data_IF_842308189019
#
_entry.id   IF_842308189019
#
_cell.length_a   1.000
_cell.length_b   1.000
_cell.length_c   1.000
_cell.angle_alpha   90.00
_cell.angle_beta   90.00
_cell.angle_gamma   90.00
#
_symmetry.space_group_name_H-M   'P 1'
#
loop_
_entity.id
_entity.type
_entity.pdbx_description
1 polymer ?
#
# COMPACT_ATOMS: atom_id res chain seq x y z
N UNK A 1 13.09 24.26 21.28
CA UNK A 1 11.89 23.74 21.57
C UNK A 1 10.94 24.01 19.89
N UNK A 2 11.19 23.26 19.06
CA UNK A 2 10.52 23.03 17.37
C UNK A 2 9.26 22.78 17.86
N UNK A 3 8.36 23.68 17.82
CA UNK A 3 6.72 23.49 17.67
C UNK A 3 6.45 22.58 16.13
N UNK A 4 6.29 21.06 16.10
CA UNK A 4 5.49 20.08 15.45
C UNK A 4 4.68 21.61 14.88
N UNK A 5 4.53 21.81 13.55
CA UNK A 5 3.11 22.04 13.03
C UNK A 5 2.58 20.93 12.65
N UNK A 6 1.10 20.29 13.87
CA UNK A 6 0.65 19.88 13.56
C UNK A 6 -0.15 20.51 11.84
N UNK A 7 -0.33 20.04 10.88
CA UNK A 7 -1.07 20.27 9.41
C UNK A 7 -2.84 20.40 10.16
N UNK A 8 -3.25 21.51 10.11
CA UNK A 8 -4.32 21.55 10.73
C UNK A 8 -5.59 21.12 9.19
N UNK A 9 -5.38 19.39 9.43
CA UNK A 9 -6.68 19.18 8.92
C UNK A 9 -7.61 20.44 8.23
N UNK A 10 -7.97 20.62 6.78
CA UNK A 10 -9.02 21.36 6.64
C UNK A 10 -10.23 21.69 7.30
N UNK A 11 -11.51 22.35 7.58
CA UNK A 11 -12.20 22.51 8.14
C UNK A 11 -13.42 21.42 7.11
N UNK A 12 -13.19 21.49 5.71
CA UNK A 12 -13.65 20.44 5.11
C UNK A 12 -13.71 19.04 5.56
N UNK A 13 -12.26 18.58 5.49
CA UNK A 13 -12.31 17.34 5.81
C UNK A 13 -12.60 16.69 7.24
N UNK A 14 -12.22 18.05 8.22
CA UNK A 14 -12.75 17.21 9.68
C UNK A 14 -14.42 16.86 9.56
N UNK A 15 -14.78 18.11 8.58
CA UNK A 15 -16.59 17.87 8.51
C UNK A 15 -17.16 16.46 7.68
N UNK A 16 -16.32 16.16 6.55
CA UNK A 16 -16.44 14.80 5.57
C UNK A 16 -16.02 14.15 6.73
N UNK A 17 -15.13 13.89 7.89
CA UNK A 17 -14.17 12.54 8.61
C UNK A 17 -15.98 12.31 9.55
N UNK A 18 -16.66 13.40 9.53
CA UNK A 18 -17.32 13.45 10.87
C UNK A 18 -18.98 12.45 10.25
N UNK A 19 -18.82 13.37 9.24
CA UNK A 19 -19.94 12.63 8.29
C UNK A 19 -20.03 11.23 7.56
N UNK A 20 -19.25 10.71 7.66
CA UNK A 20 -18.73 9.39 7.55
C UNK A 20 -19.66 8.15 7.69
N UNK A 21 -20.08 7.36 7.21
CA UNK A 21 -21.06 6.55 7.25
C UNK A 21 -20.98 5.25 8.38
N UNK A 22 -19.56 5.43 8.70
CA UNK A 22 -19.29 4.56 9.97
C UNK A 22 -18.03 5.38 10.20
N UNK A 23 -16.70 5.07 11.12
CA UNK A 23 -15.62 5.15 11.53
C UNK A 23 -15.25 3.59 11.11
N UNK A 24 -16.10 2.69 11.96
CA UNK A 24 -15.65 1.08 11.45
C UNK A 24 -15.90 0.32 10.60
N UNK A 25 -16.49 1.59 9.12
CA UNK A 25 -16.81 0.54 7.92
C UNK A 25 -15.40 -0.34 7.67
N UNK A 26 -15.01 -1.41 6.69
CA UNK A 26 -14.72 -2.52 6.20
C UNK A 26 -13.22 -2.68 6.70
N UNK A 27 -13.24 -2.68 8.32
CA UNK A 27 -12.10 -3.10 9.09
C UNK A 27 -12.53 -4.73 9.36
N UNK A 28 -13.76 -5.18 9.08
CA UNK A 28 -14.28 -6.33 9.05
C UNK A 28 -13.56 -6.71 7.91
N UNK A 29 -13.79 -6.51 6.96
CA UNK A 29 -13.28 -6.97 5.20
C UNK A 29 -11.33 -6.73 5.73
N UNK A 30 -11.05 -5.95 5.87
CA UNK A 30 -9.19 -5.51 6.72
C UNK A 30 -8.98 -6.84 7.62
N UNK A 31 -9.74 -7.34 8.56
CA UNK A 31 -9.55 -8.53 9.33
C UNK A 31 -9.30 -9.71 8.51
N UNK A 32 -10.41 -10.11 7.99
CA UNK A 32 -10.49 -10.96 6.73
C UNK A 32 -9.26 -11.34 6.20
N UNK A 33 -8.76 -9.92 4.90
CA UNK A 33 -8.01 -9.81 4.72
C UNK A 33 -6.74 -10.52 4.86
N UNK A 34 -6.63 -9.92 6.18
CA UNK A 34 -5.29 -10.60 7.13
C UNK A 34 -4.98 -11.36 7.27
N UNK A 35 -5.51 -12.43 7.85
CA UNK A 35 -6.06 -13.77 7.38
C UNK A 35 -6.36 -14.48 6.54
N UNK A 36 -6.78 -14.17 5.62
CA UNK A 36 -6.05 -14.73 4.09
C UNK A 36 -5.23 -14.72 3.20
N UNK A 37 -4.48 -13.64 3.50
CA UNK A 37 -2.60 -13.20 3.35
C UNK A 37 -2.01 -14.34 4.32
N UNK A 38 -2.38 -14.44 5.72
CA UNK A 38 -1.60 -15.18 6.12
C UNK A 38 -1.41 -16.94 6.11
N UNK A 39 -2.47 -17.18 5.23
CA UNK A 39 -3.14 -18.64 4.33
C UNK A 39 -2.83 -18.79 3.11
N UNK A 40 -1.83 -17.61 2.64
CA UNK A 40 -1.49 -17.58 0.84
C UNK A 40 -2.46 -17.57 -0.26
N UNK A 41 -3.89 -17.29 0.26
CA UNK A 41 -4.80 -16.57 -0.63
C UNK A 41 -4.88 -15.05 -1.05
N UNK A 42 -4.11 -14.96 -1.74
CA UNK A 42 -3.74 -13.07 -1.94
C UNK A 42 -4.99 -12.65 -2.91
N UNK A 43 -5.49 -13.07 -3.98
CA UNK A 43 -6.19 -12.66 -4.34
C UNK A 43 -7.67 -12.27 -4.13
N UNK A 44 -7.94 -13.58 -3.04
CA UNK A 44 -9.35 -12.86 -2.50
C UNK A 44 -8.90 -11.89 -0.88
N UNK A 45 -7.83 -12.03 -0.24
CA UNK A 45 -7.69 -10.66 0.01
C UNK A 45 -6.98 -9.49 -0.40
N UNK A 46 -7.03 -9.51 -1.21
CA UNK A 46 -6.90 -8.33 -2.54
C UNK A 46 -8.27 -7.34 -2.95
N UNK A 47 -9.57 -8.55 -2.95
CA UNK A 47 -10.60 -8.81 -3.63
C UNK A 47 -11.27 -7.83 -2.16
N UNK A 48 -11.00 -8.58 -0.40
CA UNK A 48 -11.46 -7.52 0.47
C UNK A 48 -11.52 -6.34 0.69
N UNK A 49 -9.84 -5.93 0.29
CA UNK A 49 -9.24 -4.73 0.88
C UNK A 49 -9.88 -3.95 -0.50
N UNK A 50 -9.72 -4.03 -1.53
CA UNK A 50 -10.79 -3.11 -2.60
C UNK A 50 -12.11 -2.69 -1.81
N UNK A 51 -12.35 -3.82 -1.28
CA UNK A 51 -14.11 -3.26 -0.88
C UNK A 51 -14.17 -2.45 0.47
N UNK A 52 -12.83 -2.70 1.30
CA UNK A 52 -12.95 -2.23 2.01
C UNK A 52 -12.26 -0.67 1.82
N UNK A 53 -11.54 -0.75 1.21
CA UNK A 53 -11.39 1.01 0.55
C UNK A 53 -12.34 1.67 -0.14
N UNK A 54 -13.34 1.22 -0.92
CA UNK A 54 -14.77 1.26 -1.31
C UNK A 54 -15.85 1.72 -0.03
N UNK A 55 -15.38 1.22 1.14
CA UNK A 55 -15.99 1.46 1.89
C UNK A 55 -15.61 2.35 2.63
N UNK A 56 -14.84 2.87 3.07
CA UNK A 56 -13.83 3.51 3.57
C UNK A 56 -12.54 4.32 3.16
N UNK A 57 -12.55 4.83 2.24
CA UNK A 57 -11.85 5.59 0.94
C UNK A 57 -10.38 6.09 1.75
N UNK A 58 -10.89 6.71 3.12
CA UNK A 58 -9.75 7.70 4.04
C UNK A 58 -9.14 6.86 5.02
N UNK A 59 -9.23 5.60 5.31
CA UNK A 59 -8.24 4.60 5.89
C UNK A 59 -6.98 4.44 5.26
N UNK A 60 -5.92 4.85 5.21
CA UNK A 60 -5.05 4.44 5.27
C UNK A 60 -4.24 3.04 5.55
N UNK A 61 -4.61 2.27 6.34
CA UNK A 61 -4.11 1.50 6.55
C UNK A 61 -4.43 0.05 5.64
N UNK A 62 -5.62 0.41 4.92
CA UNK A 62 -6.68 -1.11 3.81
C UNK A 62 -5.91 -0.93 2.62
N UNK A 63 -4.91 0.19 2.52
CA UNK A 63 -4.45 0.55 0.71
C UNK A 63 -2.59 0.09 1.20
N UNK A 64 -2.58 -0.10 2.65
CA UNK A 64 -1.15 -0.67 3.08
C UNK A 64 -1.45 -2.06 2.62
N UNK A 65 -2.00 -2.47 3.60
CA UNK A 65 -2.55 -3.85 3.68
C UNK A 65 -2.66 -4.43 2.10
N UNK A 66 -3.49 -3.76 0.92
CA UNK A 66 -3.48 -4.01 -0.68
C UNK A 66 -2.36 -3.57 -0.94
N UNK A 67 -1.65 -2.46 -1.09
CA UNK A 67 0.19 -2.51 -1.53
C UNK A 67 0.81 -4.10 -0.85
N UNK A 68 0.84 -4.84 -0.10
CA UNK A 68 1.72 -5.84 0.42
C UNK A 68 0.89 -6.58 -0.10
N UNK A 69 -0.18 -6.99 -0.24
CA UNK A 69 -0.98 -7.98 -1.12
C UNK A 69 -0.50 -8.47 -2.21
N UNK A 70 -0.90 -7.38 -3.11
CA UNK A 70 -0.11 -7.13 -4.27
C UNK A 70 1.54 -7.59 -4.61
N UNK A 71 2.33 -7.20 -3.71
CA UNK A 71 3.62 -6.78 -3.64
C UNK A 71 3.86 -9.03 -3.96
N UNK A 72 3.47 -9.22 -2.86
CA UNK A 72 3.05 -10.88 -2.71
C UNK A 72 2.63 -11.59 -3.96
N UNK A 73 1.49 -11.18 -4.35
CA UNK A 73 1.28 -11.37 -5.87
C UNK A 73 2.41 -11.00 -6.99
N UNK A 74 3.17 -10.48 -7.10
CA UNK A 74 4.39 -10.04 -8.34
C UNK A 74 3.92 -8.65 -8.23
N UNK A 75 2.65 -8.33 -8.56
CA UNK A 75 2.15 -7.12 -9.04
C UNK A 75 2.84 -5.91 -8.33
N UNK A 76 4.51 -5.37 -8.43
CA UNK A 76 5.21 -4.59 -8.29
C UNK A 76 4.54 -3.29 -8.59
N UNK A 77 3.55 -2.88 -9.55
CA UNK A 77 3.74 -1.67 -9.96
C UNK A 77 2.10 -1.12 -9.20
N UNK A 78 1.21 -2.40 -9.57
CA UNK A 78 0.08 -1.81 -8.53
C UNK A 78 0.33 -1.84 -7.24
N UNK A 79 0.89 -2.36 -6.63
CA UNK A 79 1.70 -2.40 -5.09
C UNK A 79 2.19 -1.48 -4.79
N UNK A 80 3.39 -0.44 -5.61
CA UNK A 80 3.37 0.97 -6.15
C UNK A 80 2.54 1.95 -5.37
N UNK A 81 1.72 1.79 -6.16
CA UNK A 81 0.33 2.84 -6.66
C UNK A 81 -0.52 3.24 -5.21
N UNK A 82 -0.43 2.01 -5.03
CA UNK A 82 -1.11 1.87 -3.49
C UNK A 82 -0.44 1.74 -2.12
N UNK A 83 1.03 1.77 -2.08
CA UNK A 83 1.87 2.26 -0.89
C UNK A 83 1.73 4.12 -1.00
N UNK A 84 2.20 4.47 -2.25
CA UNK A 84 2.30 6.00 -2.63
C UNK A 84 0.43 6.51 -1.81
N UNK A 85 -0.06 6.02 -2.39
CA UNK A 85 -1.62 6.87 -1.74
C UNK A 85 -1.91 6.67 -0.70
N UNK A 86 -1.38 5.25 0.13
CA UNK A 86 -1.15 5.29 1.62
C UNK A 86 -0.53 6.11 2.08
N UNK A 87 1.02 6.53 1.85
CA UNK A 87 1.79 7.57 2.35
C UNK A 87 1.35 9.05 2.49
N UNK A 88 0.54 9.07 1.00
CA UNK A 88 -0.01 11.10 0.85
C UNK A 88 -1.18 10.56 1.83
N UNK A 89 -2.05 9.89 2.77
CA UNK A 89 -3.22 9.82 3.54
C UNK A 89 -2.53 9.76 5.26
N UNK A 90 -1.55 9.47 5.12
CA UNK A 90 -1.18 9.21 6.52
C UNK A 90 0.04 10.69 7.05
N UNK A 91 -0.24 11.21 7.64
CA UNK A 91 0.37 12.59 7.85
C UNK A 91 2.31 12.38 9.26
N UNK A 92 2.25 11.30 9.42
CA UNK A 92 3.34 10.78 10.05
C UNK A 92 3.95 9.36 9.62
N UNK A 93 5.11 8.77 9.40
CA UNK A 93 5.72 8.04 9.63
C UNK A 93 5.29 6.86 9.80
N UNK A 94 4.75 6.00 8.80
CA UNK A 94 5.16 4.39 8.78
C UNK A 94 6.28 4.16 7.79
N UNK A 95 7.48 3.69 8.72
CA UNK A 95 8.67 3.61 8.49
C UNK A 95 8.53 1.73 7.87
N UNK A 96 7.38 1.03 8.24
CA UNK A 96 7.20 -0.15 7.76
C UNK A 96 6.43 -0.27 6.22
N UNK A 97 5.63 0.92 6.14
CA UNK A 97 5.15 1.00 4.72
C UNK A 97 6.54 2.02 3.91
N UNK A 98 7.27 2.53 3.79
CA UNK A 98 8.90 3.13 3.75
C UNK A 98 9.48 2.06 3.39
N UNK A 99 9.58 0.82 4.45
CA UNK A 99 10.37 -0.13 4.18
C UNK A 99 9.90 -1.17 2.62
N UNK A 100 8.44 -1.20 2.67
CA UNK A 100 7.78 -1.79 1.71
C UNK A 100 8.21 -1.87 0.60
N UNK A 101 7.82 0.26 0.03
CA UNK A 101 7.93 0.94 -0.73
C UNK A 101 9.62 0.47 -1.33
N UNK A 102 10.54 0.30 -0.73
CA UNK A 102 11.79 0.48 -1.28
C UNK A 102 12.12 -1.03 -1.39
N UNK A 103 11.16 -1.86 -1.10
CA UNK A 103 11.37 -3.49 -1.97
C UNK A 103 10.66 -3.32 -2.68
N UNK A 104 9.75 -3.03 -3.10
CA UNK A 104 8.47 -2.67 -4.63
C UNK A 104 9.88 -2.31 -5.30
N UNK A 105 10.08 -0.99 -5.34
CA UNK A 105 10.92 -0.36 -5.92
C UNK A 105 11.98 -1.09 -6.55
N UNK A 106 13.17 -1.94 -5.71
CA UNK A 106 13.65 -3.00 -6.06
C UNK A 106 13.59 -4.06 -6.62
N UNK A 107 12.34 -4.96 -6.58
CA UNK A 107 11.52 -5.52 -6.96
C UNK A 107 11.28 -5.15 -8.55
N UNK A 108 10.34 -3.91 -8.59
CA UNK A 108 10.27 -3.39 -9.90
C UNK A 108 11.72 -3.28 -11.04
N UNK A 109 12.92 -2.53 -10.05
CA UNK A 109 14.27 -2.75 -11.16
C UNK A 109 14.47 -3.78 -11.42
N UNK A 110 15.04 -5.13 -10.40
CA UNK A 110 15.22 -6.15 -10.73
C UNK A 110 14.21 -6.74 -11.71
N UNK A 111 12.93 -6.78 -11.63
CA UNK A 111 12.19 -7.25 -12.97
C UNK A 111 12.58 -6.20 -14.71
N UNK A 112 12.72 -5.38 -14.58
CA UNK A 112 13.03 -4.73 -15.71
C UNK A 112 14.56 -4.58 -16.13
N UNK A 113 15.55 -5.02 -15.21
CA UNK A 113 16.85 -5.66 -15.57
C UNK A 113 16.87 -6.48 -17.03
N UNK A 114 17.46 -6.23 -18.33
CA UNK A 114 17.70 -7.14 -19.32
C UNK A 114 18.27 -8.86 -18.71
N UNK A 115 17.80 -9.59 -18.87
CA UNK A 115 18.58 -11.28 -18.63
C UNK A 115 19.77 -10.95 -19.71
N UNK A 116 20.86 -10.72 -18.77
CA UNK A 116 22.15 -10.44 -19.14
C UNK A 116 22.62 -10.27 -20.96
N UNK A 117 23.16 -9.44 -21.27
CA UNK A 117 23.90 -9.05 -22.62
C UNK A 117 24.57 -10.39 -22.32
N UNK A 118 24.56 -11.21 -22.69
CA UNK A 118 26.13 -12.41 -22.90
C UNK A 118 27.20 -11.98 -23.80
N UNK A 119 27.85 -11.27 -22.82
CA UNK A 119 29.10 -10.63 -23.37
C UNK A 119 29.75 -11.64 -23.90
N UNK A 120 29.88 -11.17 -25.12
CA UNK A 120 30.50 -11.95 -26.23
C UNK A 120 32.05 -12.04 -25.79
N UNK A 121 32.20 -13.36 -25.55
CA UNK A 121 33.58 -13.65 -25.09
C UNK A 121 34.21 -13.94 -26.86
N UNK A 122 34.96 -12.45 -27.03
CA UNK A 122 36.02 -12.45 -28.18
C UNK A 122 36.77 -13.66 -27.94
N UNK A 123 36.24 -14.63 -28.65
CA UNK A 123 37.59 -15.54 -29.20
C UNK A 123 38.25 -15.49 -30.33
N UNK A 124 39.48 -15.74 -30.14
CA UNK A 124 40.83 -15.40 -31.62
C UNK A 124 41.21 -13.36 -31.44
#
# INVERSE_FOLDING_TARGET
MTKRTRSKKDRTERREDALRPSRCLGYDRDALAVHLVARGAHEIAACQLRRAIWLNPYEPRFKEHLACCLYKMGDYRGARDWALKALEQSESQSDELRGLLRLIEQAILAAERPAGVPGRRSRA
#
